data_IF_347913092026
#
_entry.id   IF_347913092026
#
_cell.length_a   1.000
_cell.length_b   1.000
_cell.length_c   1.000
_cell.angle_alpha   90.00
_cell.angle_beta   90.00
_cell.angle_gamma   90.00
#
_symmetry.space_group_name_H-M   'P 1'
#
loop_
_entity.id
_entity.type
_entity.pdbx_description
1 polymer ?
#
# COMPACT_ATOMS: atom_id res chain seq x y z
N UNK A 1 25.66 1.39 -22.96
CA UNK A 1 25.45 2.45 -22.02
C UNK A 1 23.63 1.95 -21.64
N UNK A 2 23.77 1.36 -20.12
CA UNK A 2 23.07 0.72 -19.39
C UNK A 2 22.12 1.79 -19.37
N UNK A 3 20.64 2.20 -19.44
CA UNK A 3 19.95 2.60 -18.78
C UNK A 3 19.94 3.51 -17.86
N UNK A 4 20.03 4.79 -17.61
CA UNK A 4 20.25 5.88 -16.57
C UNK A 4 19.66 5.46 -15.50
N UNK A 5 20.68 5.47 -14.32
CA UNK A 5 20.27 4.86 -13.11
C UNK A 5 19.38 5.76 -12.69
N UNK A 6 17.78 5.63 -11.90
CA UNK A 6 16.95 6.54 -11.85
C UNK A 6 16.81 6.29 -10.19
N UNK A 7 17.08 7.72 -9.24
CA UNK A 7 17.05 7.37 -7.95
C UNK A 7 15.68 7.22 -7.54
N UNK A 8 15.13 6.31 -6.47
CA UNK A 8 13.40 5.72 -5.85
C UNK A 8 13.69 6.00 -4.75
N UNK A 9 12.37 6.12 -4.25
CA UNK A 9 11.84 6.46 -2.85
C UNK A 9 11.83 4.67 -2.35
N UNK A 10 12.04 4.73 -1.13
CA UNK A 10 11.87 3.14 -0.86
C UNK A 10 11.04 2.96 0.50
N UNK A 11 10.07 2.71 0.68
CA UNK A 11 9.28 2.24 1.63
C UNK A 11 9.26 1.00 2.22
N UNK A 12 8.09 0.74 3.64
CA UNK A 12 7.94 -0.80 3.99
C UNK A 12 6.23 -0.47 4.37
N UNK A 13 5.55 -1.56 3.65
CA UNK A 13 4.18 -1.97 4.12
C UNK A 13 4.06 -3.22 4.88
N UNK A 14 4.06 -2.44 5.89
CA UNK A 14 4.08 -3.77 7.32
C UNK A 14 2.87 -3.19 8.19
N UNK A 15 2.20 -4.32 8.57
CA UNK A 15 0.75 -4.35 9.48
C UNK A 15 0.23 -4.92 9.87
N UNK A 16 -0.44 -5.44 11.27
CA UNK A 16 -1.22 -7.23 11.50
C UNK A 16 -2.41 -7.11 10.48
N UNK A 17 -3.04 -5.81 9.90
CA UNK A 17 -3.80 -6.21 8.83
C UNK A 17 -3.97 -4.21 7.79
N UNK A 18 -3.79 -5.46 6.64
CA UNK A 18 -3.81 -4.47 5.29
C UNK A 18 -5.08 -4.51 4.18
N UNK A 19 -5.56 -3.61 3.59
CA UNK A 19 -6.86 -4.44 2.71
C UNK A 19 -6.42 -3.27 1.40
N UNK A 20 -6.12 -3.76 0.39
CA UNK A 20 -5.87 -3.29 -1.06
C UNK A 20 -7.29 -3.64 -2.19
N UNK A 21 -7.86 -2.81 -1.93
CA UNK A 21 -9.10 -2.63 -3.01
C UNK A 21 -8.46 -2.91 -4.02
N UNK A 22 -9.53 -3.71 -4.97
CA UNK A 22 -8.97 -4.06 -6.05
C UNK A 22 -10.50 -2.93 -6.95
N UNK A 23 -10.90 -3.10 -8.39
CA UNK A 23 -12.05 -2.36 -9.31
C UNK A 23 -12.91 -3.05 -8.65
N UNK A 24 -13.57 -4.71 -7.82
CA UNK A 24 -14.42 -4.79 -7.92
C UNK A 24 -15.23 -4.82 -6.52
N UNK A 25 -16.34 -4.01 -6.03
CA UNK A 25 -16.82 -4.35 -5.02
C UNK A 25 -18.26 -4.60 -5.34
N UNK A 26 -18.72 -5.93 -4.68
CA UNK A 26 -19.89 -6.70 -5.35
C UNK A 26 -20.76 -6.55 -3.82
N UNK A 27 -21.80 -5.97 -3.61
CA UNK A 27 -22.66 -6.11 -2.69
C UNK A 27 -22.22 -5.85 -1.29
N UNK A 28 -22.41 -6.90 -0.56
CA UNK A 28 -22.11 -6.71 0.89
C UNK A 28 -20.77 -7.55 0.85
N UNK A 29 -19.89 -7.87 0.14
CA UNK A 29 -18.73 -8.41 -0.10
C UNK A 29 -17.49 -7.60 -0.12
N UNK A 30 -16.71 -6.94 0.70
CA UNK A 30 -15.37 -6.66 -0.10
C UNK A 30 -14.12 -6.98 0.16
N UNK A 31 -13.67 -7.71 -0.83
CA UNK A 31 -12.27 -8.05 -1.17
C UNK A 31 -11.59 -7.49 -1.14
N UNK A 32 -10.07 -7.54 -0.45
CA UNK A 32 -8.90 -7.35 -0.62
C UNK A 32 -8.27 -7.88 -1.83
N UNK A 33 -7.14 -7.07 -2.71
CA UNK A 33 -5.99 -7.79 -3.57
C UNK A 33 -4.96 -8.22 -2.71
N UNK A 34 -4.26 -9.34 -3.26
CA UNK A 34 -3.08 -10.11 -2.52
C UNK A 34 -1.91 -9.19 -2.38
N UNK A 35 -2.15 -8.18 -3.19
CA UNK A 35 -0.63 -7.10 -3.28
C UNK A 35 -1.65 -5.48 -3.27
N UNK A 36 -0.43 -4.60 -2.84
CA UNK A 36 -0.61 -3.19 -3.23
C UNK A 36 -1.15 -2.52 -4.71
N UNK A 37 -2.41 -2.40 -4.64
CA UNK A 37 -2.49 -2.22 -5.88
C UNK A 37 -1.98 -0.87 -6.67
N UNK A 38 -1.48 -0.24 -7.15
CA UNK A 38 -1.25 0.91 -8.42
C UNK A 38 -2.16 2.12 -7.38
N UNK A 39 -3.15 2.01 -7.76
CA UNK A 39 -4.68 3.27 -6.98
C UNK A 39 -4.33 2.79 -6.05
N UNK A 40 -3.73 1.98 -5.28
CA UNK A 40 -4.00 2.26 -3.64
C UNK A 40 -2.61 2.51 -3.51
N UNK A 41 -1.65 2.81 -4.23
CA UNK A 41 -0.30 3.14 -3.26
C UNK A 41 -0.30 4.82 -4.00
N UNK A 42 -1.31 5.10 -5.32
CA UNK A 42 -1.06 6.98 -5.65
C UNK A 42 -1.70 7.25 -4.36
N UNK A 43 -3.15 6.55 -3.83
CA UNK A 43 -3.61 7.35 -2.90
C UNK A 43 -2.74 7.61 -1.61
N UNK A 44 -1.97 6.59 -1.19
CA UNK A 44 -1.08 7.09 -0.13
C UNK A 44 -0.30 8.02 -0.56
N UNK A 45 0.26 7.80 -1.35
CA UNK A 45 1.25 9.20 -2.04
C UNK A 45 1.09 10.30 -1.90
N UNK A 46 -0.60 10.62 -2.62
CA UNK A 46 -1.30 11.84 -2.68
C UNK A 46 -1.41 12.31 -1.36
N UNK A 47 -1.82 11.27 -0.22
CA UNK A 47 -2.63 11.13 0.94
C UNK A 47 -0.67 12.17 1.66
N UNK A 48 0.04 11.13 1.59
CA UNK A 48 1.24 11.86 1.93
C UNK A 48 2.05 13.58 1.20
N UNK A 49 1.37 13.49 -0.13
CA UNK A 49 1.72 15.14 -0.36
C UNK A 49 0.90 16.09 0.15
N UNK A 50 -0.50 15.55 0.58
CA UNK A 50 -1.50 16.66 1.08
C UNK A 50 -2.52 16.78 0.19
N UNK A 51 -2.29 16.09 -1.18
CA UNK A 51 -3.67 16.47 -2.48
C UNK A 51 -5.14 15.54 -1.69
N UNK A 52 -5.81 16.15 -2.04
CA UNK A 52 -7.49 15.14 -2.35
C UNK A 52 -8.15 14.92 -2.77
N UNK A 53 -8.79 14.14 -2.68
CA UNK A 53 -9.51 13.19 -3.80
C UNK A 53 -9.54 13.95 -4.88
N UNK A 54 -9.99 13.79 -5.82
CA UNK A 54 -10.12 14.58 -7.47
C UNK A 54 -9.28 15.52 -7.66
N UNK A 55 -8.24 16.06 -6.59
CA UNK A 55 -6.64 16.87 -6.85
C UNK A 55 -5.65 16.52 -7.01
N UNK A 56 -5.82 15.18 -7.55
CA UNK A 56 -4.43 14.60 -7.88
C UNK A 56 -3.90 15.23 -9.21
N UNK A 57 -2.53 15.60 -9.46
CA UNK A 57 -1.48 16.10 -10.05
C UNK A 57 -1.20 15.15 -11.18
N UNK A 58 -1.15 15.20 -12.53
CA UNK A 58 -1.50 14.48 -13.40
C UNK A 58 -0.29 13.48 -13.48
N UNK A 59 0.87 13.89 -12.98
CA UNK A 59 2.35 12.72 -12.99
C UNK A 59 2.53 11.95 -12.20
N UNK A 60 1.49 11.96 -10.85
CA UNK A 60 1.10 10.81 -10.29
C UNK A 60 0.25 9.81 -10.97
N UNK A 61 -0.11 9.85 -12.54
CA UNK A 61 -0.20 8.36 -13.03
C UNK A 61 0.79 7.88 -13.52
N UNK A 62 1.95 8.36 -13.40
CA UNK A 62 3.06 8.45 -14.39
C UNK A 62 4.59 8.04 -13.30
N UNK A 63 3.47 7.58 -12.09
CA UNK A 63 4.47 7.13 -11.12
C UNK A 63 4.97 5.47 -11.45
N UNK A 64 5.62 4.83 -11.10
CA UNK A 64 6.17 3.58 -10.90
C UNK A 64 6.29 2.60 -9.58
N UNK A 65 5.72 1.74 -9.67
CA UNK A 65 5.69 0.87 -8.57
C UNK A 65 6.29 -0.22 -8.71
N UNK A 66 7.48 -0.61 -7.95
CA UNK A 66 7.77 -2.20 -7.56
C UNK A 66 7.81 -2.47 -6.52
N UNK A 67 6.49 -3.96 -5.97
CA UNK A 67 6.58 -4.50 -4.85
C UNK A 67 7.40 -5.97 -4.63
N UNK A 68 7.98 -5.89 -3.67
CA UNK A 68 8.31 -6.79 -3.29
C UNK A 68 7.73 -7.72 -2.14
N UNK A 69 7.33 -8.85 -2.20
CA UNK A 69 6.82 -9.82 -1.00
C UNK A 69 7.91 -9.97 -0.31
N UNK A 70 7.60 -9.37 1.34
CA UNK A 70 8.68 -9.69 2.27
C UNK A 70 8.17 -11.15 3.18
N UNK A 71 7.11 -10.75 3.18
CA UNK A 71 6.01 -12.02 4.13
C UNK A 71 4.74 -12.22 3.48
N UNK A 72 4.57 -13.44 3.09
CA UNK A 72 3.26 -14.31 2.63
C UNK A 72 2.29 -13.58 3.92
N UNK A 73 0.83 -13.33 2.85
CA UNK A 73 0.01 -12.91 3.76
C UNK A 73 -0.82 -14.21 4.15
N UNK A 74 -1.24 -14.49 5.01
CA UNK A 74 -2.99 -14.78 5.38
C UNK A 74 -4.12 -14.06 5.40
N UNK A 75 -5.00 -14.65 4.30
CA UNK A 75 -6.68 -13.41 4.32
C UNK A 75 -7.03 -14.24 5.43
N UNK A 76 -7.80 -12.97 5.96
CA UNK A 76 -8.69 -12.80 7.56
C UNK A 76 -10.78 -12.26 7.46
N UNK A 77 -10.93 -13.06 7.45
CA UNK A 77 -12.23 -12.32 7.13
C UNK A 77 -13.17 -11.71 8.17
N UNK A 78 -13.49 -10.24 8.07
CA UNK A 78 -14.30 -9.63 9.25
C UNK A 78 -15.70 -9.42 8.75
N UNK A 79 -16.37 -9.85 9.58
CA UNK A 79 -17.36 -9.40 9.79
C UNK A 79 -18.45 -8.43 10.31
N UNK A 80 -18.69 -7.75 9.61
CA UNK A 80 -18.96 -6.22 10.47
C UNK A 80 -21.08 -6.46 10.06
N UNK A 81 -21.62 -6.13 11.37
CA UNK A 81 -22.92 -5.68 11.11
C UNK A 81 -22.93 -4.17 11.43
N UNK A 82 -23.63 -3.12 10.62
CA UNK A 82 -24.37 -2.05 10.25
C UNK A 82 -25.52 -1.76 11.05
N UNK A 83 -25.79 -0.92 12.04
CA UNK A 83 -26.87 -0.71 12.20
C UNK A 83 -26.75 0.62 12.30
N UNK A 84 -27.94 1.27 11.30
CA UNK A 84 -28.14 2.87 11.18
C UNK A 84 -28.74 3.15 12.42
N UNK A 85 -28.33 3.92 12.81
CA UNK A 85 -29.32 4.82 13.98
C UNK A 85 -30.66 5.24 13.44
N UNK A 86 -31.81 4.80 13.93
CA UNK A 86 -33.24 5.46 13.76
C UNK A 86 -33.10 6.17 14.13
N UNK A 87 -33.17 7.67 12.73
CA UNK A 87 -33.36 8.92 12.49
C UNK A 87 -31.89 9.53 11.84
N UNK A 88 -31.14 9.23 11.45
CA UNK A 88 -30.40 9.73 10.64
C UNK A 88 -31.02 9.26 8.82
N UNK A 89 -31.90 10.20 8.68
CA UNK A 89 -32.03 10.33 7.24
C UNK A 89 -30.96 10.26 6.30
N UNK A 90 -29.69 10.99 6.55
CA UNK A 90 -29.12 11.51 6.15
C UNK A 90 -28.18 10.18 5.37
N UNK A 91 -27.91 9.75 6.80
CA UNK A 91 -26.77 8.12 7.01
C UNK A 91 -27.45 7.06 6.10
N UNK A 92 -28.69 7.02 6.11
CA UNK A 92 -29.71 5.91 5.32
C UNK A 92 -29.41 6.40 4.04
N UNK A 93 -30.06 7.24 3.43
CA UNK A 93 -29.79 7.93 1.61
C UNK A 93 -27.85 7.29 1.28
N UNK A 94 -27.52 7.95 2.19
CA UNK A 94 -25.84 7.55 2.03
C UNK A 94 -25.93 5.81 2.00
N UNK A 95 -26.21 5.12 2.60
CA UNK A 95 -26.24 4.00 2.63
C UNK A 95 -26.78 2.81 1.65
N UNK A 96 -27.71 3.77 1.04
CA UNK A 96 -28.58 3.32 -0.38
C UNK A 96 -28.30 3.74 -1.29
N UNK A 97 -27.70 4.64 -1.41
CA UNK A 97 -26.82 4.78 -2.90
C UNK A 97 -25.26 4.58 -2.59
N UNK A 98 -24.94 4.24 -1.65
CA UNK A 98 -23.27 3.13 -1.80
C UNK A 98 -23.72 1.66 -2.33
N UNK A 99 -25.20 1.47 -1.95
CA UNK A 99 -25.54 -0.02 -2.63
C UNK A 99 -26.37 -0.32 -4.46
N UNK A 100 -26.39 1.42 -4.99
CA UNK A 100 -26.78 1.40 -6.33
C UNK A 100 -28.22 1.62 -5.98
N UNK A 101 -28.92 1.91 -4.81
CA UNK A 101 -30.70 1.87 -4.81
C UNK A 101 -30.61 3.47 -5.27
N UNK A 102 -31.60 3.63 -5.47
CA UNK A 102 -32.50 5.08 -5.81
C UNK A 102 -32.77 5.40 -4.26
N UNK A 103 -32.98 6.60 -3.70
CA UNK A 103 -33.36 7.20 -2.16
C UNK A 103 -34.29 8.16 -2.58
N UNK A 104 -35.39 8.03 -3.75
CA UNK A 104 -36.29 9.09 -3.74
C UNK A 104 -37.32 9.49 -2.47
N UNK A 105 -37.72 8.40 -2.03
CA UNK A 105 -38.68 8.72 -1.39
C UNK A 105 -38.11 8.54 0.55
N UNK A 106 -38.72 8.53 0.86
CA UNK A 106 -39.41 8.11 2.70
C UNK A 106 -39.01 6.45 3.17
N UNK A 107 -40.03 5.85 1.99
CA UNK A 107 -40.17 4.56 2.23
C UNK A 107 -38.98 4.25 1.17
N UNK A 108 -38.29 4.32 0.74
CA UNK A 108 -36.25 3.90 -0.03
C UNK A 108 -35.91 4.17 1.29
N UNK A 109 -36.16 4.70 2.18
CA UNK A 109 -35.02 5.15 2.96
C UNK A 109 -34.96 4.13 4.26
N UNK A 110 -36.27 3.29 4.61
CA UNK A 110 -36.21 2.06 5.71
C UNK A 110 -35.47 1.05 4.83
N UNK A 111 -34.09 0.90 5.12
CA UNK A 111 -33.66 0.11 4.83
C UNK A 111 -33.71 -1.82 5.72
N UNK A 112 -34.13 -2.38 4.85
CA UNK A 112 -34.95 -3.91 5.72
C UNK A 112 -34.23 -4.96 4.37
N UNK A 113 -33.01 -4.85 4.83
CA UNK A 113 -31.82 -5.60 4.36
C UNK A 113 -32.45 -7.37 4.09
N UNK A 114 -32.85 -7.91 5.37
CA UNK A 114 -33.73 -8.90 5.82
C UNK A 114 -34.59 -8.90 6.91
N UNK A 115 -35.90 -8.85 6.50
CA UNK A 115 -36.91 -8.84 7.36
C UNK A 115 -37.30 -8.33 9.13
N UNK A 116 -36.04 -8.28 9.74
CA UNK A 116 -36.06 -7.85 11.05
C UNK A 116 -34.97 -7.06 10.93
N UNK A 117 -35.22 -5.55 11.12
CA UNK A 117 -34.61 -4.36 12.29
C UNK A 117 -33.84 -3.65 11.65
N UNK A 118 -33.35 -3.72 9.94
CA UNK A 118 -32.51 -2.64 9.30
C UNK A 118 -31.03 -2.67 9.73
N UNK A 119 -30.41 -4.10 9.98
CA UNK A 119 -29.41 -4.37 10.27
C UNK A 119 -28.51 -4.68 8.67
N UNK A 120 -27.99 -4.09 7.97
CA UNK A 120 -26.79 -4.52 6.99
C UNK A 120 -25.62 -5.31 7.51
N UNK A 121 -25.39 -6.70 6.72
CA UNK A 121 -24.30 -7.37 6.85
C UNK A 121 -23.41 -7.03 6.21
N UNK A 122 -22.22 -6.46 6.10
CA UNK A 122 -20.87 -6.48 5.56
C UNK A 122 -19.67 -7.42 5.73
N UNK A 123 -19.53 -8.54 4.93
CA UNK A 123 -18.43 -9.53 5.14
C UNK A 123 -16.81 -8.67 4.59
N UNK A 124 -16.06 -8.32 4.61
CA UNK A 124 -14.28 -8.04 4.76
C UNK A 124 -13.01 -8.95 4.62
N UNK A 125 -12.61 -9.02 3.72
CA UNK A 125 -11.18 -9.57 3.27
C UNK A 125 -10.17 -8.86 3.80
N UNK A 126 -9.15 -9.11 4.70
CA UNK A 126 -7.49 -8.27 4.93
C UNK A 126 -6.54 -9.16 4.77
N UNK A 127 -5.76 -8.83 4.06
CA UNK A 127 -4.41 -9.56 4.31
C UNK A 127 -3.98 -9.37 5.84
N UNK A 128 -3.70 -10.52 6.17
CA UNK A 128 -2.83 -10.62 7.97
C UNK A 128 -1.62 -10.73 8.07
N UNK A 129 -0.95 -10.05 8.63
CA UNK A 129 0.53 -10.46 8.65
C UNK A 129 1.63 -10.18 7.57
N UNK A 130 1.08 -9.76 6.32
CA UNK A 130 1.72 -9.51 5.36
C UNK A 130 2.83 -8.03 5.70
N UNK A 131 4.39 -8.11 4.32
CA UNK A 131 4.89 -7.16 4.79
C UNK A 131 5.56 -7.15 2.85
N UNK A 132 5.82 -5.69 2.85
CA UNK A 132 6.32 -5.20 1.52
C UNK A 132 6.97 -4.26 1.27
N UNK A 133 8.17 -4.46 0.57
CA UNK A 133 8.75 -3.57 0.03
C UNK A 133 8.56 -2.92 -1.17
N UNK A 134 8.30 -1.73 -1.06
CA UNK A 134 8.14 -0.92 -2.09
C UNK A 134 8.90 0.29 -2.58
N UNK A 135 9.39 0.03 -3.95
CA UNK A 135 10.12 1.25 -4.45
C UNK A 135 9.26 1.91 -5.52
N UNK A 136 9.59 3.05 -5.05
CA UNK A 136 8.67 4.22 -5.68
C UNK A 136 9.55 5.24 -6.93
N UNK A 137 9.13 4.79 -8.17
CA UNK A 137 10.11 6.05 -9.43
C UNK A 137 9.16 7.22 -10.13
N UNK A 138 9.83 7.99 -9.79
CA UNK A 138 9.05 8.86 -10.81
C UNK A 138 10.59 10.21 -11.25
N UNK A 139 10.33 9.82 -12.42
CA UNK A 139 11.12 10.79 -13.13
C UNK A 139 11.04 12.77 -12.53
N UNK A 140 11.87 13.35 -12.06
CA UNK A 140 11.50 15.07 -12.02
C UNK A 140 11.07 15.19 -10.31
N UNK A 141 10.19 14.00 -9.89
CA UNK A 141 9.41 14.46 -8.18
C UNK A 141 10.70 13.51 -7.39
N UNK A 142 11.32 12.91 -7.39
CA UNK A 142 11.78 12.05 -6.36
C UNK A 142 12.15 12.64 -4.90
N UNK A 143 12.56 13.93 -5.14
CA UNK A 143 12.77 14.88 -3.93
C UNK A 143 11.74 15.18 -3.12
N UNK A 144 10.57 15.41 -4.01
CA UNK A 144 9.15 15.70 -3.59
C UNK A 144 8.23 14.68 -2.75
N UNK A 145 8.96 13.33 -3.05
CA UNK A 145 7.86 12.22 -2.56
C UNK A 145 8.69 11.78 -2.07
N UNK A 146 10.16 11.83 -1.49
CA UNK A 146 11.61 11.86 -0.71
C UNK A 146 10.60 12.45 0.82
N UNK A 147 10.50 14.01 0.95
CA UNK A 147 10.19 14.97 1.66
C UNK A 147 8.50 14.47 2.62
N UNK A 148 7.46 13.96 1.25
CA UNK A 148 6.37 13.56 1.87
C UNK A 148 6.31 12.60 2.41
N UNK A 149 7.02 11.36 2.13
CA UNK A 149 6.60 9.86 2.75
C UNK A 149 7.66 9.96 3.96
N UNK A 150 8.64 11.01 4.15
CA UNK A 150 9.46 11.16 5.62
C UNK A 150 8.68 12.03 6.70
N UNK A 151 8.06 12.94 6.23
CA UNK A 151 6.85 14.10 6.61
C UNK A 151 5.48 14.02 6.41
N UNK A 152 4.99 12.50 6.48
CA UNK A 152 3.48 12.89 5.45
C UNK A 152 2.45 13.92 5.96
N UNK A 153 1.82 14.58 5.22
CA UNK A 153 0.69 15.71 5.50
C UNK A 153 -0.65 15.17 6.19
N UNK A 154 -0.95 13.90 5.99
CA UNK A 154 -2.13 13.22 5.85
C UNK A 154 -1.20 11.75 6.32
N UNK A 155 -2.17 11.58 7.61
CA UNK A 155 -1.31 10.44 8.25
C UNK A 155 -1.22 8.68 7.06
N UNK A 156 -0.36 8.26 6.67
CA UNK A 156 -0.55 7.26 5.71
C UNK A 156 -1.27 6.06 6.81
N UNK A 157 -1.54 4.91 5.29
CA UNK A 157 -2.36 4.05 6.32
C UNK A 157 -2.23 2.96 5.05
N UNK A 158 -2.68 1.55 5.08
CA UNK A 158 -2.38 0.45 4.80
C UNK A 158 -3.57 -0.25 3.69
N UNK A 159 -4.63 0.95 3.40
CA UNK A 159 -5.27 0.52 2.30
C UNK A 159 -6.80 1.63 3.31
N UNK A 160 -6.91 1.35 4.73
CA UNK A 160 -7.93 1.58 5.80
C UNK A 160 -7.46 2.47 6.57
N UNK A 161 -8.17 3.57 6.87
CA UNK A 161 -7.24 4.41 8.32
C UNK A 161 -7.54 3.87 9.18
N UNK A 162 -7.91 2.41 9.44
CA UNK A 162 -7.49 1.79 10.91
C UNK A 162 -6.38 1.08 10.56
N UNK A 163 -5.93 1.12 10.00
CA UNK A 163 -4.37 -0.21 9.73
C UNK A 163 -3.48 0.62 9.04
N UNK A 164 -2.76 1.23 10.20
CA UNK A 164 -1.54 1.97 10.33
C UNK A 164 -0.29 0.97 10.04
N UNK A 165 0.46 2.05 8.98
CA UNK A 165 2.03 1.30 8.84
C UNK A 165 2.96 1.07 10.21
N UNK A 166 3.31 0.10 10.88
CA UNK A 166 4.66 0.20 11.83
C UNK A 166 5.75 0.44 11.33
N UNK A 167 6.41 0.86 12.56
CA UNK A 167 7.38 1.41 12.23
C UNK A 167 8.84 0.61 11.76
N UNK A 168 9.37 0.56 11.09
CA UNK A 168 10.07 1.88 9.76
C UNK A 168 8.78 2.01 8.91
N UNK A 169 8.17 2.64 8.57
CA UNK A 169 7.12 2.82 6.87
C UNK A 169 8.33 3.54 6.09
N UNK A 170 8.83 4.76 6.02
CA UNK A 170 9.84 4.99 5.20
C UNK A 170 11.42 4.67 5.85
N UNK A 171 11.80 4.34 4.17
CA UNK A 171 13.25 3.68 4.84
C UNK A 171 14.47 4.62 4.06
N UNK A 172 14.24 5.31 2.96
CA UNK A 172 15.20 6.27 2.46
C UNK A 172 15.16 6.49 0.72
N UNK A 173 15.94 6.88 0.25
CA UNK A 173 16.51 7.14 -1.15
C UNK A 173 17.40 6.72 -1.60
N UNK A 174 17.25 6.00 -2.87
CA UNK A 174 18.10 5.28 -3.51
C UNK A 174 18.03 4.85 -4.65
N UNK A 175 19.35 4.44 -5.49
CA UNK A 175 19.09 3.81 -6.91
C UNK A 175 17.95 2.62 -7.09
N UNK A 176 16.80 2.65 -7.89
CA UNK A 176 16.24 2.31 -8.29
C UNK A 176 16.50 -0.02 -8.36
N UNK A 177 17.72 -0.11 -8.25
CA UNK A 177 18.36 -1.12 -8.72
C UNK A 177 18.64 -1.59 -7.13
N UNK A 178 18.71 -1.15 -6.25
CA UNK A 178 18.05 -1.57 -4.86
C UNK A 178 17.61 -2.37 -4.41
N UNK A 179 16.56 -2.45 -4.98
CA UNK A 179 14.99 -3.06 -4.66
C UNK A 179 15.54 -4.52 -4.70
N UNK A 180 15.97 -5.13 -5.49
CA UNK A 180 16.96 -6.38 -5.84
C UNK A 180 18.16 -7.01 -4.93
N UNK A 181 18.63 -5.82 -4.07
CA UNK A 181 19.80 -6.38 -3.21
C UNK A 181 19.28 -5.97 -2.01
N UNK A 182 19.01 -5.21 -1.52
CA UNK A 182 18.25 -5.01 -0.08
C UNK A 182 17.74 -6.22 0.30
N UNK A 183 18.91 -6.76 1.72
CA UNK A 183 18.21 -7.98 2.36
C UNK A 183 17.03 -7.95 2.48
N UNK A 184 16.73 -9.45 2.75
CA UNK A 184 15.52 -9.83 3.28
C UNK A 184 15.26 -10.80 4.61
N UNK A 185 14.72 -10.81 5.74
CA UNK A 185 14.79 -11.46 6.79
C UNK A 185 14.74 -13.10 6.76
N UNK A 186 15.28 -13.44 7.02
CA UNK A 186 15.39 -15.08 6.98
C UNK A 186 14.10 -15.85 7.69
N UNK A 187 14.09 -16.70 6.59
CA UNK A 187 12.95 -17.49 7.42
C UNK A 187 12.94 -18.87 7.61
N UNK A 188 14.53 -19.57 7.77
CA UNK A 188 15.11 -20.34 8.49
C UNK A 188 16.52 -20.42 9.32
N UNK A 189 17.02 -20.94 9.92
CA UNK A 189 18.38 -20.78 10.92
C UNK A 189 19.09 -21.10 9.86
N UNK A 190 20.47 -19.83 9.64
CA UNK A 190 21.34 -20.22 8.30
C UNK A 190 21.26 -19.92 7.09
N UNK A 191 19.93 -19.28 6.78
CA UNK A 191 19.46 -19.07 5.85
C UNK A 191 20.55 -17.97 5.14
N UNK A 192 21.37 -17.98 4.43
CA UNK A 192 22.05 -16.82 3.72
C UNK A 192 21.48 -15.70 2.61
N UNK A 193 20.38 -16.59 1.95
CA UNK A 193 20.00 -15.93 0.73
C UNK A 193 18.12 -16.60 0.60
N UNK A 194 17.24 -15.58 0.63
CA UNK A 194 16.09 -15.72 0.62
C UNK A 194 15.59 -15.67 -0.86
N UNK A 195 14.63 -16.52 -1.12
CA UNK A 195 13.72 -15.99 -2.34
C UNK A 195 12.88 -15.16 -2.44
N UNK A 196 12.45 -13.89 -2.89
CA UNK A 196 11.48 -13.12 -2.93
C UNK A 196 10.92 -13.38 -4.14
N UNK A 197 9.71 -12.10 -4.08
CA UNK A 197 9.27 -12.26 -5.96
C UNK A 197 8.67 -10.72 -5.58
N UNK A 198 9.02 -10.03 -7.15
CA UNK A 198 8.94 -8.69 -7.36
C UNK A 198 7.51 -8.45 -8.69
N UNK A 199 7.12 -7.87 -8.27
CA UNK A 199 5.79 -7.18 -8.50
C UNK A 199 6.07 -5.66 -9.10
N UNK A 200 6.57 -5.31 -10.69
CA UNK A 200 6.53 -4.23 -11.49
C UNK A 200 4.90 -3.90 -11.42
N UNK A 201 5.07 -2.60 -11.49
CA UNK A 201 3.66 -2.14 -12.30
C UNK A 201 4.17 -0.59 -12.89
N UNK A 202 3.98 -0.48 -13.95
CA UNK A 202 4.05 0.60 -14.88
C UNK A 202 2.78 1.31 -15.93
N UNK A 203 2.32 2.47 -15.57
CA UNK A 203 0.85 3.07 -15.67
C UNK A 203 0.01 1.94 -15.86
N UNK A 204 -0.38 1.28 -14.79
CA UNK A 204 -1.36 0.63 -14.21
C UNK A 204 -1.17 -0.84 -14.50
N UNK A 205 -0.33 -1.14 -15.57
CA UNK A 205 0.09 -2.16 -15.74
C UNK A 205 0.88 -3.46 -15.48
N UNK A 206 0.57 -4.41 -14.72
CA UNK A 206 1.44 -5.65 -13.90
C UNK A 206 2.03 -6.20 -14.86
N UNK A 207 3.32 -6.39 -14.70
CA UNK A 207 4.25 -6.97 -15.51
C UNK A 207 4.68 -8.35 -15.11
N UNK A 208 5.07 -8.89 -15.66
CA UNK A 208 4.77 -10.43 -14.94
C UNK A 208 6.04 -11.25 -13.85
N UNK A 209 5.47 -11.33 -12.66
CA UNK A 209 6.49 -11.20 -11.65
C UNK A 209 7.79 -11.93 -11.57
N UNK A 210 8.62 -11.31 -11.34
CA UNK A 210 10.45 -12.08 -11.45
C UNK A 210 10.23 -12.32 -9.57
N UNK A 211 10.83 -13.62 -10.10
CA UNK A 211 11.52 -14.41 -8.56
C UNK A 211 13.10 -14.62 -8.55
N UNK A 212 14.00 -13.50 -7.64
CA UNK A 212 15.30 -13.53 -7.24
C UNK A 212 15.75 -13.83 -5.85
N UNK A 213 16.73 -14.45 -5.57
CA UNK A 213 17.63 -13.97 -5.06
C UNK A 213 18.18 -12.83 -3.77
N UNK A 214 17.72 -13.01 -2.67
CA UNK A 214 18.28 -11.42 -1.86
C UNK A 214 19.29 -11.80 -0.79
N UNK A 215 20.09 -11.35 -0.10
CA UNK A 215 20.96 -11.36 1.13
C UNK A 215 19.99 -11.75 2.20
N UNK A 216 19.53 -12.67 3.19
CA UNK A 216 19.18 -12.90 4.38
C UNK A 216 20.15 -12.34 5.15
N UNK A 217 19.33 -11.56 6.47
CA UNK A 217 19.93 -11.07 7.39
C UNK A 217 19.13 -12.25 8.87
N UNK A 218 19.16 -11.92 9.72
CA UNK A 218 18.28 -13.50 10.97
C UNK A 218 17.80 -12.75 11.19
N UNK A 219 17.56 -11.16 11.95
CA UNK A 219 16.45 -10.72 12.55
C UNK A 219 15.95 -9.11 11.73
N UNK A 220 14.98 -7.90 13.02
CA UNK A 220 14.61 -6.92 12.17
C UNK A 220 15.89 -6.01 12.02
N UNK A 221 16.63 -6.22 13.75
CA UNK A 221 17.43 -5.28 13.98
C UNK A 221 18.80 -5.19 13.12
N UNK A 222 18.78 -6.69 12.68
CA UNK A 222 20.30 -6.63 11.36
C UNK A 222 19.75 -6.25 10.18
N UNK A 223 18.38 -6.13 9.79
CA UNK A 223 17.82 -6.34 8.55
C UNK A 223 18.04 -4.42 8.48
N UNK A 224 17.56 -3.57 9.75
CA UNK A 224 17.28 -2.48 9.71
C UNK A 224 18.73 -1.35 9.43
N UNK A 225 19.75 -1.97 10.07
CA UNK A 225 20.87 -1.66 10.30
C UNK A 225 21.69 -1.91 8.46
N UNK A 226 21.15 -3.38 8.36
CA UNK A 226 21.94 -3.52 6.61
C UNK A 226 21.40 -2.95 5.75
N UNK A 227 20.03 -2.23 5.52
CA UNK A 227 18.93 -1.58 4.82
C UNK A 227 19.72 -0.09 4.90
N UNK A 228 19.47 0.40 6.02
CA UNK A 228 20.36 1.81 6.21
C UNK A 228 21.96 1.78 5.59
N UNK A 229 22.66 0.97 6.15
CA UNK A 229 23.29 0.72 5.15
C UNK A 229 23.78 1.35 3.89
N UNK A 230 22.87 0.29 3.26
CA UNK A 230 22.91 0.31 1.72
C UNK A 230 22.52 1.59 1.07
N UNK A 231 21.50 2.28 1.28
CA UNK A 231 21.35 4.02 1.29
C UNK A 231 21.97 4.33 1.74
N UNK A 232 22.94 4.44 2.73
CA UNK A 232 23.30 6.20 2.73
C UNK A 232 24.49 5.89 1.95
N UNK A 233 25.63 4.37 1.85
CA UNK A 233 26.33 4.36 0.86
C UNK A 233 26.47 4.91 -0.31
N UNK A 234 25.21 4.63 -1.21
CA UNK A 234 24.45 5.57 -2.50
C UNK A 234 25.15 6.78 -2.20
N UNK A 235 24.30 7.56 -1.14
CA UNK A 235 24.00 9.09 -0.80
C UNK A 235 25.96 9.47 -0.85
N UNK A 236 27.00 8.99 -0.35
CA UNK A 236 28.10 9.27 -0.25
C UNK A 236 28.91 9.24 -1.68
N UNK A 237 28.32 7.85 -2.19
CA UNK A 237 29.47 8.00 -3.82
C UNK A 237 28.93 8.87 -4.55
N UNK A 238 27.92 9.47 -4.58
CA UNK A 238 27.29 10.54 -5.17
C UNK A 238 27.98 11.93 -5.07
N UNK A 239 28.13 12.22 -3.51
CA UNK A 239 28.71 13.29 -3.17
C UNK A 239 30.24 13.68 -3.31
N UNK A 240 30.85 12.66 -3.60
CA UNK A 240 32.00 12.06 -4.62
C UNK A 240 32.12 12.49 -5.94
N UNK A 241 31.07 12.30 -6.62
CA UNK A 241 31.38 12.52 -8.21
C UNK A 241 30.71 13.74 -8.74
N UNK A 242 30.57 14.52 -7.94
CA UNK A 242 29.62 16.38 -7.69
C UNK A 242 30.83 17.40 -7.79
N UNK A 243 32.06 16.80 -7.50
CA UNK A 243 33.24 17.69 -7.44
C UNK A 243 34.05 18.16 -8.76
#
# INVERSE_FOLDING_TARGET
MGPPVTDSVYIRLAGPLQSWAGATVTGNIVRTESLPTPSSMRGLLAGALGYKRGEFPAWLDKVEFTVREEKRFTFTDDFQTINPRTGEEKFRRRMLLAQGMKASSAKNLIFTPDAQGGTSIVNRTYLADSEFLVRITAEGYTEEIDAALRSPRFSTYLGRKAFPAVFPFYLGVGNSELINQLPAISQKKGEEHRRVTLHAFVQDLSLTPISQYVPAVQDRDAWLEAVAKVLKLRKTVRATNSR
#
